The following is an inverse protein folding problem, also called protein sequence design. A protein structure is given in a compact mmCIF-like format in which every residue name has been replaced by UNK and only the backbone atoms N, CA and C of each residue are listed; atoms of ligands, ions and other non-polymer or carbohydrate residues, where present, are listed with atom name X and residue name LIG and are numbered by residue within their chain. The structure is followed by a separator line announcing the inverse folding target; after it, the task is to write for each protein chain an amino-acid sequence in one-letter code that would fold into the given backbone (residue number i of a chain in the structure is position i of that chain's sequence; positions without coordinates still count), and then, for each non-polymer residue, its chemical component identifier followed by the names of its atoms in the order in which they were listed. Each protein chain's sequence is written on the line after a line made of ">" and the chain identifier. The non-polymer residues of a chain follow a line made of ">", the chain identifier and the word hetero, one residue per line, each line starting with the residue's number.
data_IF_839582375984
#
_entry.id   IF_839582375984
#
_cell.length_a   1.000
_cell.length_b   1.000
_cell.length_c   1.000
_cell.angle_alpha   90.00
_cell.angle_beta   90.00
_cell.angle_gamma   90.00
#
_symmetry.space_group_name_H-M   'P 1'
#
loop_
_entity.id
_entity.type
_entity.pdbx_description
1 polymer ?
#
# COMPACT_ATOMS: atom_id res chain seq x y z
N UNK A 1 -13.96 -32.15 -33.04
CA UNK A 1 -13.75 -31.82 -31.68
C UNK A 1 -11.97 -31.37 -31.91
N UNK A 2 -11.64 -30.02 -31.48
CA UNK A 2 -10.46 -29.53 -31.28
C UNK A 2 -10.21 -28.37 -30.45
N UNK A 3 -9.81 -28.73 -29.08
CA UNK A 3 -9.56 -27.66 -28.36
C UNK A 3 -9.55 -26.42 -28.73
N UNK A 4 -10.55 -25.40 -27.96
CA UNK A 4 -10.03 -23.62 -28.15
C UNK A 4 -8.61 -23.38 -27.19
N UNK A 5 -8.08 -22.82 -27.82
CA UNK A 5 -6.77 -22.07 -27.33
C UNK A 5 -7.12 -20.96 -26.37
N UNK A 6 -7.23 -21.28 -25.30
CA UNK A 6 -7.37 -20.25 -23.88
C UNK A 6 -5.91 -19.34 -23.64
N UNK A 7 -6.22 -17.97 -24.45
CA UNK A 7 -5.48 -17.15 -24.37
C UNK A 7 -4.82 -16.86 -22.75
N UNK A 8 -3.49 -16.64 -22.24
CA UNK A 8 -3.68 -16.85 -20.74
C UNK A 8 -3.94 -15.04 -20.44
N UNK A 9 -4.27 -14.74 -19.24
CA UNK A 9 -4.36 -13.38 -18.83
C UNK A 9 -2.96 -12.65 -18.99
N UNK A 10 -2.71 -11.39 -19.68
CA UNK A 10 -1.70 -10.50 -19.45
C UNK A 10 -2.07 -9.62 -19.07
N UNK A 11 -1.81 -9.77 -17.84
CA UNK A 11 -1.45 -8.92 -16.49
C UNK A 11 -0.18 -8.83 -16.11
N UNK A 12 0.67 -7.50 -16.49
CA UNK A 12 1.85 -7.12 -16.21
C UNK A 12 1.88 -6.53 -14.39
N UNK A 13 2.55 -7.38 -13.66
CA UNK A 13 2.36 -7.37 -12.22
C UNK A 13 3.73 -6.11 -12.12
N UNK A 14 4.11 -5.21 -12.51
CA UNK A 14 5.35 -4.60 -11.98
C UNK A 14 5.73 -4.18 -10.01
N UNK A 15 6.61 -4.94 -9.77
CA UNK A 15 6.89 -4.58 -8.18
C UNK A 15 7.83 -3.48 -8.22
N UNK A 16 8.06 -2.67 -7.50
CA UNK A 16 9.23 -1.58 -6.89
C UNK A 16 9.64 -2.12 -5.80
N UNK A 17 10.79 -2.65 -5.29
CA UNK A 17 11.05 -2.80 -4.20
C UNK A 17 11.31 -1.50 -2.78
N UNK A 18 10.93 -1.84 -1.83
CA UNK A 18 11.42 -0.56 -1.25
C UNK A 18 13.07 -0.40 -0.90
N UNK A 19 13.86 0.46 -1.00
CA UNK A 19 15.05 0.78 -0.99
C UNK A 19 15.36 0.83 1.02
N UNK A 20 15.71 0.16 1.38
CA UNK A 20 16.03 -0.12 2.81
C UNK A 20 17.34 0.73 3.17
N UNK A 21 16.93 2.35 3.31
CA UNK A 21 17.67 3.09 4.22
C UNK A 21 17.36 2.81 5.89
N UNK A 22 18.45 1.48 6.09
CA UNK A 22 18.48 1.25 7.50
C UNK A 22 19.16 0.06 7.69
N UNK A 23 20.06 -0.47 8.35
CA UNK A 23 20.54 -2.08 7.79
C UNK A 23 19.71 -3.06 8.38
N UNK A 24 19.57 -3.77 7.68
CA UNK A 24 19.18 -5.12 7.98
C UNK A 24 19.49 -5.25 9.93
N UNK A 25 18.43 -5.14 10.62
CA UNK A 25 18.65 -5.52 12.09
C UNK A 25 17.39 -6.56 12.29
N UNK A 26 17.92 -8.09 12.76
CA UNK A 26 17.03 -9.37 13.24
C UNK A 26 16.45 -8.59 14.54
N UNK A 27 15.10 -8.04 14.75
CA UNK A 27 14.41 -7.88 15.33
C UNK A 27 12.96 -7.63 15.96
N UNK A 28 12.69 -8.86 16.71
CA UNK A 28 10.75 -9.08 16.58
C UNK A 28 10.35 -9.70 15.28
N UNK A 29 9.00 -10.83 15.50
CA UNK A 29 8.77 -11.38 14.68
C UNK A 29 7.65 -10.55 13.35
N UNK A 30 8.27 -10.35 12.79
CA UNK A 30 7.21 -10.37 11.12
C UNK A 30 8.31 -9.99 10.30
N UNK A 31 9.71 -10.61 9.96
CA UNK A 31 10.85 -10.30 8.61
C UNK A 31 10.02 -10.22 7.67
N UNK A 32 9.27 -9.12 7.11
CA UNK A 32 8.52 -9.20 6.08
C UNK A 32 9.04 -8.73 5.21
N UNK A 33 9.43 -8.76 3.72
CA UNK A 33 9.68 -7.93 2.81
C UNK A 33 8.62 -7.00 1.85
N UNK A 34 8.84 -5.76 2.38
CA UNK A 34 7.52 -4.97 2.12
C UNK A 34 7.86 -4.12 0.36
N UNK A 35 6.56 -4.49 -0.57
CA UNK A 35 6.96 -3.62 -2.05
C UNK A 35 5.41 -3.11 -2.11
N UNK A 36 6.32 -2.37 -3.30
CA UNK A 36 5.20 -1.63 -4.03
C UNK A 36 5.08 -2.36 -5.25
N UNK A 37 3.01 -3.17 -5.31
CA UNK A 37 2.79 -3.71 -6.20
C UNK A 37 1.38 -2.79 -6.87
N UNK A 38 1.90 -2.68 -8.37
CA UNK A 38 0.90 -2.15 -9.33
C UNK A 38 0.16 -3.38 -9.98
N UNK A 39 -1.43 -3.33 -9.17
CA UNK A 39 -2.20 -4.20 -9.92
C UNK A 39 -3.36 -3.32 -10.72
N UNK A 40 -3.65 -3.52 -11.84
CA UNK A 40 -4.95 -2.93 -12.79
C UNK A 40 -5.21 -1.24 -12.18
N UNK A 41 -3.66 -0.46 -12.60
CA UNK A 41 -3.18 0.85 -12.64
C UNK A 41 -3.76 1.11 -10.93
N UNK A 42 -3.53 0.30 -9.81
CA UNK A 42 -3.99 0.13 -8.13
C UNK A 42 -2.73 -0.18 -8.02
N UNK A 43 -1.88 0.75 -7.20
CA UNK A 43 -0.57 0.37 -6.50
C UNK A 43 -0.99 0.44 -4.93
N UNK A 44 -0.49 -0.95 -4.57
CA UNK A 44 -0.95 -0.94 -3.53
C UNK A 44 0.96 -1.60 -2.56
N UNK A 45 0.38 -1.47 -0.87
CA UNK A 45 1.26 -1.94 -0.13
C UNK A 45 1.35 -3.66 -0.14
N UNK A 46 2.29 -4.42 -0.18
CA UNK A 46 2.00 -5.54 -0.35
C UNK A 46 3.54 -6.23 0.55
N UNK A 47 3.38 -7.17 1.34
CA UNK A 47 4.06 -7.98 2.24
C UNK A 47 4.57 -9.40 2.35
N UNK A 48 5.56 -9.85 2.22
CA UNK A 48 5.88 -11.07 2.22
C UNK A 48 6.31 -11.60 3.37
N UNK A 49 5.80 -12.09 4.02
CA UNK A 49 6.87 -13.19 5.16
C UNK A 49 7.71 -13.61 4.45
N UNK A 50 8.78 -13.87 5.27
CA UNK A 50 10.13 -14.85 5.11
C UNK A 50 9.98 -16.18 5.94
N UNK A 51 9.16 -16.38 6.70
CA UNK A 51 9.11 -17.78 7.18
C UNK A 51 8.29 -18.44 6.61
N UNK A 52 7.25 -18.27 6.13
CA UNK A 52 6.14 -18.96 5.03
C UNK A 52 6.20 -19.26 3.33
N UNK A 53 6.55 -17.69 3.30
CA UNK A 53 6.17 -16.82 2.20
C UNK A 53 4.92 -16.04 1.78
N UNK A 54 4.07 -16.42 2.69
CA UNK A 54 2.66 -15.76 2.52
C UNK A 54 2.77 -14.39 2.11
N UNK A 55 1.60 -13.87 1.41
CA UNK A 55 1.73 -12.90 0.68
C UNK A 55 0.44 -11.86 1.17
N UNK A 56 0.54 -10.97 2.42
CA UNK A 56 -0.52 -9.71 2.57
C UNK A 56 -0.53 -8.45 2.15
N UNK A 57 -1.43 -7.80 1.72
CA UNK A 57 -2.09 -6.17 1.75
C UNK A 57 -2.26 -5.53 3.03
N UNK A 58 -1.39 -5.37 3.32
CA UNK A 58 -1.43 -4.72 4.91
C UNK A 58 -1.89 -3.05 5.04
N UNK A 59 -2.26 -2.26 3.29
CA UNK A 59 -3.49 -0.94 3.08
C UNK A 59 -4.57 -1.68 1.87
N UNK A 60 -5.75 -1.90 2.89
CA UNK A 60 -6.37 -2.57 1.94
C UNK A 60 -7.25 -1.07 1.28
N UNK A 61 -8.65 -1.67 0.29
CA UNK A 61 -9.52 -0.64 0.24
C UNK A 61 -8.95 0.41 -1.10
N UNK A 62 -10.07 1.27 -1.18
CA UNK A 62 -9.88 2.61 -2.65
C UNK A 62 -8.75 3.34 -2.11
N UNK A 63 -7.66 2.86 -1.74
CA UNK A 63 -6.21 3.41 -1.61
C UNK A 63 -5.67 3.08 -2.24
N UNK A 64 -4.75 4.09 -2.83
CA UNK A 64 -3.09 3.98 -3.66
C UNK A 64 -2.25 4.29 -2.62
N UNK A 65 -0.79 3.38 -2.63
CA UNK A 65 0.41 3.79 -1.76
C UNK A 65 1.32 4.17 -2.63
N UNK A 66 1.82 5.24 -2.54
CA UNK A 66 3.04 6.41 -3.25
C UNK A 66 4.22 5.71 -2.78
N UNK A 67 4.22 5.74 -0.98
CA UNK A 67 5.55 5.17 -1.31
C UNK A 67 5.16 4.64 0.42
N UNK A 68 6.34 4.12 0.66
CA UNK A 68 6.10 3.58 2.58
C UNK A 68 7.33 3.32 2.64
N UNK A 69 7.84 3.39 4.33
CA UNK A 69 8.86 3.06 5.34
C UNK A 69 8.59 2.28 6.07
N UNK A 70 9.68 1.29 6.77
CA UNK A 70 9.44 0.49 7.80
C UNK A 70 10.21 1.07 8.43
N UNK A 71 10.06 1.28 10.00
CA UNK A 71 10.53 1.58 11.00
C UNK A 71 11.71 0.10 11.62
N UNK A 72 12.75 0.35 12.67
CA UNK A 72 13.50 -0.53 13.05
C UNK A 72 12.45 -1.38 14.35
N UNK A 73 11.26 -0.99 14.79
CA UNK A 73 10.04 -1.54 15.70
C UNK A 73 9.40 -2.10 14.79
N UNK A 74 9.36 -2.16 13.71
CA UNK A 74 8.16 -2.94 13.18
C UNK A 74 7.03 -1.52 12.56
N UNK A 75 7.30 -0.80 12.93
CA UNK A 75 6.37 0.17 12.43
C UNK A 75 6.13 0.71 10.88
N UNK A 76 4.99 0.47 9.94
CA UNK A 76 4.98 1.21 8.95
C UNK A 76 4.08 2.76 8.61
N UNK A 77 5.19 3.15 8.12
CA UNK A 77 4.29 4.74 7.40
C UNK A 77 4.28 4.54 6.00
N UNK A 78 3.12 5.37 5.91
CA UNK A 78 3.03 5.26 4.20
C UNK A 78 2.30 6.11 3.56
N UNK A 79 2.77 7.23 2.34
CA UNK A 79 2.20 7.60 1.65
C UNK A 79 1.02 7.35 0.88
N UNK A 80 -0.06 7.67 1.22
CA UNK A 80 -1.15 7.14 1.10
C UNK A 80 -2.43 8.38 0.60
N UNK A 81 -2.89 8.03 -0.72
CA UNK A 81 -3.88 8.71 -1.36
C UNK A 81 -5.48 7.92 -1.14
N UNK A 82 -6.60 8.91 -1.48
CA UNK A 82 -7.75 8.00 -1.57
C UNK A 82 -8.69 9.04 -2.39
N UNK A 83 -9.78 8.48 -3.14
CA UNK A 83 -10.29 9.58 -4.42
C UNK A 83 -10.76 10.79 -4.15
N UNK A 84 -11.12 11.35 -2.50
CA UNK A 84 -11.32 12.30 -1.99
C UNK A 84 -9.96 12.80 -1.05
N UNK A 85 -9.09 12.08 -1.07
CA UNK A 85 -7.72 12.98 0.01
C UNK A 85 -6.89 12.64 -0.88
N UNK A 86 -6.17 13.96 -1.39
CA UNK A 86 -4.75 13.74 -2.03
C UNK A 86 -3.80 13.37 -0.87
N UNK A 87 -2.49 13.04 -1.22
CA UNK A 87 -1.68 11.88 -0.42
C UNK A 87 -1.40 12.41 0.52
N UNK A 88 -1.54 12.12 2.07
CA UNK A 88 -0.93 12.21 2.92
C UNK A 88 -0.18 11.28 3.98
N UNK A 89 0.43 11.36 4.93
CA UNK A 89 1.07 10.12 5.70
C UNK A 89 -0.01 9.47 6.48
N UNK A 90 0.44 8.07 6.83
CA UNK A 90 -0.44 7.39 8.13
C UNK A 90 0.35 6.58 8.51
N UNK A 91 0.35 5.82 9.46
CA UNK A 91 0.80 5.19 10.17
C UNK A 91 -0.44 3.63 10.45
N UNK A 92 0.31 2.53 10.29
CA UNK A 92 -0.31 1.13 9.95
C UNK A 92 -0.85 0.78 11.78
N UNK A 93 -2.26 1.30 11.78
CA UNK A 93 -2.75 0.90 13.59
C UNK A 93 -3.41 0.19 13.11
N UNK A 94 -3.21 -1.01 14.18
CA UNK A 94 -4.58 -1.97 14.46
C UNK A 94 -5.43 -1.61 15.50
N UNK A 95 -5.46 -0.64 15.88
CA UNK A 95 -6.66 0.36 17.01
C UNK A 95 -7.86 0.48 16.33
N UNK A 96 -7.12 1.58 15.25
CA UNK A 96 -8.11 2.06 14.09
C UNK A 96 -8.67 1.09 13.31
N UNK A 97 -9.85 1.67 13.41
CA UNK A 97 -11.09 1.08 12.88
C UNK A 97 -10.92 0.79 10.90
N UNK A 98 -9.85 1.94 10.48
CA UNK A 98 -9.85 1.73 8.68
C UNK A 98 -8.45 1.01 8.63
N UNK A 99 -7.57 0.22 9.82
CA UNK A 99 -6.31 -0.15 10.05
C UNK A 99 -5.11 0.75 9.89
N UNK A 100 -5.07 2.48 9.39
CA UNK A 100 -4.35 3.25 9.38
C UNK A 100 -5.18 4.33 10.34
N UNK A 101 -4.23 4.82 10.73
CA UNK A 101 -4.04 6.38 11.75
C UNK A 101 -3.40 7.24 10.63
N UNK A 102 -4.26 8.51 10.52
CA UNK A 102 -3.76 9.65 9.38
C UNK A 102 -2.13 10.54 10.79
N UNK A 103 -1.37 10.55 9.93
CA UNK A 103 0.22 11.46 10.59
C UNK A 103 -0.40 13.13 10.51
N UNK A 104 -0.80 13.25 8.75
CA UNK A 104 -0.40 14.47 8.22
C UNK A 104 -1.89 14.99 7.96
N UNK A 105 -2.01 16.06 8.19
CA UNK A 105 -3.12 17.22 7.59
C UNK A 105 -2.94 18.37 6.77
N UNK A 106 -1.85 18.02 5.89
CA UNK A 106 -1.45 18.79 5.28
C UNK A 106 -2.36 19.58 3.94
N UNK A 107 -3.23 18.71 3.70
CA UNK A 107 -4.45 19.08 2.52
C UNK A 107 -5.70 19.44 3.11
N UNK A 108 -6.25 19.54 4.56
CA UNK A 108 -7.49 19.72 5.05
C UNK A 108 -7.96 21.01 4.81
N UNK A 109 -6.82 22.21 4.68
CA UNK A 109 -7.61 23.63 4.62
C UNK A 109 -7.77 23.97 2.99
N UNK A 110 -6.59 23.24 2.68
CA UNK A 110 -7.23 23.36 0.88
C UNK A 110 -8.59 22.31 0.51
N UNK A 111 -8.91 21.65 0.89
CA UNK A 111 -9.88 20.53 0.90
C UNK A 111 -11.13 21.67 1.14
N UNK A 112 -11.32 21.96 2.20
CA UNK A 112 -12.24 22.91 2.83
C UNK A 112 -12.91 24.14 1.27
N UNK A 113 -11.57 24.37 0.51
CA UNK A 113 -12.00 25.53 -0.60
C UNK A 113 -12.42 24.82 -1.78
N UNK A 114 -12.23 23.82 -1.97
CA UNK A 114 -12.49 23.09 -3.09
C UNK A 114 -13.63 21.96 -3.48
N UNK A 115 -14.64 21.35 -4.28
CA UNK A 115 -15.28 20.51 -4.04
C UNK A 115 -14.55 19.73 -5.16
N UNK A 116 -14.61 18.61 -4.72
CA UNK A 116 -13.85 17.37 -5.53
C UNK A 116 -15.40 16.77 -5.69
N UNK A 117 -15.29 16.12 -7.37
CA UNK A 117 -16.06 15.02 -7.79
C UNK A 117 -16.16 13.36 -7.03
N UNK A 118 -17.12 13.11 -7.35
CA UNK A 118 -17.25 11.93 -7.44
C UNK A 118 -16.55 10.54 -7.79
N UNK A 119 -15.49 10.16 -7.74
CA UNK A 119 -15.37 8.82 -8.47
C UNK A 119 -16.52 7.81 -8.81
N UNK A 120 -16.65 7.93 -10.00
CA UNK A 120 -17.87 6.95 -10.72
C UNK A 120 -18.44 5.83 -9.97
N UNK A 121 -19.74 5.56 -9.35
CA UNK A 121 -20.41 3.97 -8.92
C UNK A 121 -20.48 3.00 -10.22
#
# INVERSE_FOLDING_TARGET
>A
MRAGSKEPPSQASSGRLLESVGAPHCGAPTSGVYFLLEDDGRVHLAAVSVDDGSVSRPIAGQRRVDAAAVGPDGTVVALVSEPRLPAELFVIDASASSGLRRLTHVNEELLKTIALSDAWS
#
